data_IF_168372736609
#
_entry.id   IF_168372736609
#
_cell.length_a   1.000
_cell.length_b   1.000
_cell.length_c   1.000
_cell.angle_alpha   90.00
_cell.angle_beta   90.00
_cell.angle_gamma   90.00
#
_symmetry.space_group_name_H-M   'P 1'
#
loop_
_entity.id
_entity.type
_entity.pdbx_description
1 polymer ?
#
# COMPACT_ATOMS: atom_id res chain seq x y z
N UNK A 1 28.62 21.88 -1.16
CA UNK A 1 29.53 20.71 -1.35
C UNK A 1 30.71 21.67 -1.91
N UNK A 2 31.61 21.73 -1.48
CA UNK A 2 32.83 22.90 -2.00
C UNK A 2 33.74 22.21 -2.75
N UNK A 3 33.32 22.53 -3.79
CA UNK A 3 35.11 22.09 -4.60
C UNK A 3 36.75 22.87 -4.01
N UNK A 4 36.96 21.44 -3.65
CA UNK A 4 38.57 22.10 -3.43
C UNK A 4 39.18 22.51 -4.67
N UNK A 5 39.97 23.41 -4.37
CA UNK A 5 40.19 24.37 -5.90
C UNK A 5 42.19 23.57 -5.54
N UNK A 6 42.53 23.79 -6.82
CA UNK A 6 43.70 23.06 -7.50
C UNK A 6 44.80 23.59 -6.37
N UNK A 7 44.83 24.42 -5.65
CA UNK A 7 45.37 24.83 -5.22
C UNK A 7 46.04 24.32 -3.60
N UNK A 8 45.16 23.24 -3.19
CA UNK A 8 44.98 22.34 -1.55
C UNK A 8 45.58 21.36 -1.89
N UNK A 9 46.86 21.07 -3.22
CA UNK A 9 47.59 20.20 -2.89
C UNK A 9 48.92 20.52 -2.83
N UNK A 10 49.33 19.96 -1.63
CA UNK A 10 50.33 20.31 -1.21
C UNK A 10 51.60 19.46 -2.10
N UNK A 11 52.64 20.08 -2.62
CA UNK A 11 53.40 19.64 -3.67
C UNK A 11 54.31 18.52 -2.54
N UNK A 12 54.35 17.05 -2.72
CA UNK A 12 54.96 16.72 -2.32
C UNK A 12 56.56 16.86 -1.85
N UNK A 13 57.01 17.68 -3.00
CA UNK A 13 58.40 18.39 -3.41
C UNK A 13 58.41 19.17 -2.06
N UNK A 14 57.53 19.94 -1.50
CA UNK A 14 58.09 20.57 -0.63
C UNK A 14 58.08 20.35 0.89
N UNK A 15 58.13 18.83 0.97
CA UNK A 15 58.00 18.23 2.64
C UNK A 15 59.13 17.61 3.05
N UNK A 16 60.35 17.79 2.48
CA UNK A 16 61.58 17.68 2.37
C UNK A 16 61.98 16.03 3.23
N UNK A 17 60.55 15.47 2.76
CA UNK A 17 60.81 13.44 3.38
C UNK A 17 61.25 13.25 2.28
N UNK A 18 61.85 12.32 2.34
CA UNK A 18 62.56 10.89 1.80
C UNK A 18 61.78 10.19 1.08
N UNK A 19 62.14 9.35 0.05
CA UNK A 19 60.60 8.57 -0.55
C UNK A 19 61.08 7.34 0.03
N UNK A 20 61.97 6.84 1.18
CA UNK A 20 61.91 6.37 2.47
C UNK A 20 60.72 6.39 3.38
N UNK A 21 60.45 7.76 4.07
CA UNK A 21 59.72 8.25 4.87
C UNK A 21 58.32 8.51 4.32
N UNK A 22 58.30 9.12 2.77
CA UNK A 22 56.76 8.79 2.79
C UNK A 22 56.48 7.78 2.51
N UNK A 23 56.68 6.37 2.37
CA UNK A 23 56.02 4.57 2.20
C UNK A 23 56.34 4.04 3.48
N UNK A 24 56.64 4.46 4.76
CA UNK A 24 57.02 4.43 6.09
C UNK A 24 55.32 3.63 6.25
N UNK A 25 55.23 2.53 6.53
CA UNK A 25 54.20 2.40 7.59
C UNK A 25 53.90 2.95 8.83
N UNK A 26 52.70 3.90 8.71
CA UNK A 26 52.57 4.66 9.90
C UNK A 26 51.86 3.54 11.04
N UNK A 27 52.21 3.35 12.16
CA UNK A 27 52.18 2.29 13.59
C UNK A 27 50.10 2.68 13.11
N UNK A 28 49.58 1.91 13.29
CA UNK A 28 47.97 1.64 13.09
C UNK A 28 48.32 1.89 15.15
N UNK A 29 47.56 2.99 15.36
CA UNK A 29 47.63 3.28 16.97
C UNK A 29 45.90 2.69 16.58
N UNK A 30 46.07 1.18 17.29
CA UNK A 30 45.07 0.46 17.07
C UNK A 30 43.90 1.28 18.34
N UNK A 31 44.29 1.86 18.78
CA UNK A 31 43.16 3.03 19.92
C UNK A 31 42.77 3.95 19.30
N UNK A 32 43.49 4.52 17.88
CA UNK A 32 42.80 5.63 17.31
C UNK A 32 42.22 5.35 15.52
N UNK A 33 41.40 3.71 16.19
CA UNK A 33 40.93 3.32 15.01
C UNK A 33 39.49 3.64 15.53
N UNK A 34 39.06 4.92 14.66
CA UNK A 34 37.56 5.23 15.14
C UNK A 34 36.44 4.31 15.47
N UNK A 35 36.55 3.99 16.68
CA UNK A 35 34.97 3.55 17.40
C UNK A 35 34.23 4.03 16.75
N UNK A 36 33.37 3.37 15.62
CA UNK A 36 32.23 4.18 15.57
C UNK A 36 31.01 4.02 16.56
N UNK A 37 31.22 4.61 17.07
CA UNK A 37 29.99 5.30 18.30
C UNK A 37 29.17 5.27 18.30
N UNK A 38 28.25 5.48 16.63
CA UNK A 38 27.16 5.80 16.18
C UNK A 38 26.26 4.42 16.90
N UNK A 39 25.18 5.04 17.83
CA UNK A 39 24.36 4.31 18.50
C UNK A 39 23.66 3.42 17.62
N UNK A 40 23.24 2.00 18.24
CA UNK A 40 22.56 1.45 17.18
C UNK A 40 21.30 1.23 17.26
N UNK A 41 20.96 2.50 16.51
CA UNK A 41 19.57 2.63 16.16
C UNK A 41 19.36 1.80 15.81
N UNK A 42 18.12 0.92 16.13
CA UNK A 42 17.10 0.33 15.60
C UNK A 42 16.21 0.44 14.18
N UNK A 43 16.30 0.28 13.08
CA UNK A 43 15.85 0.82 11.92
C UNK A 43 14.36 1.23 12.21
N UNK A 44 13.11 0.36 12.76
CA UNK A 44 11.93 0.69 13.21
C UNK A 44 11.97 1.06 14.12
N UNK A 45 12.70 1.50 14.93
CA UNK A 45 12.91 2.56 16.19
C UNK A 45 12.73 4.59 15.39
N UNK A 46 14.11 4.42 14.46
CA UNK A 46 14.02 5.41 13.82
C UNK A 46 12.83 5.93 12.87
N UNK A 47 12.27 4.94 12.02
CA UNK A 47 11.22 5.16 11.21
C UNK A 47 9.81 5.68 11.83
N UNK A 48 9.99 5.05 12.86
CA UNK A 48 8.51 6.01 14.13
C UNK A 48 8.87 6.79 14.43
N UNK A 49 9.97 6.88 15.14
CA UNK A 49 10.89 8.09 15.28
C UNK A 49 10.44 9.34 14.42
N UNK A 50 10.50 9.26 13.26
CA UNK A 50 10.79 10.38 12.09
C UNK A 50 9.15 10.44 12.13
N UNK A 51 8.45 9.32 11.76
CA UNK A 51 6.93 9.56 11.13
C UNK A 51 6.56 10.23 12.14
N UNK A 52 6.26 10.67 13.82
CA UNK A 52 5.74 10.56 14.49
C UNK A 52 6.00 12.34 14.94
N UNK A 53 7.10 12.63 14.38
CA UNK A 53 8.22 13.49 14.98
C UNK A 53 7.06 15.09 14.34
N UNK A 54 6.60 14.28 12.73
CA UNK A 54 5.60 15.49 11.75
C UNK A 54 4.48 15.22 12.22
N UNK A 55 3.58 16.25 12.69
CA UNK A 55 2.10 16.73 13.21
C UNK A 55 1.30 16.47 11.84
N UNK A 56 1.71 16.86 11.05
CA UNK A 56 1.02 16.19 9.66
C UNK A 56 0.62 15.31 9.48
N UNK A 57 1.61 14.10 9.45
CA UNK A 57 1.78 12.82 9.94
C UNK A 57 0.70 12.37 10.64
N UNK A 58 0.58 12.51 11.80
CA UNK A 58 -0.03 12.25 12.54
C UNK A 58 -1.61 12.66 12.50
N UNK A 59 -1.89 13.79 11.91
CA UNK A 59 -3.22 14.53 11.52
C UNK A 59 -3.61 13.24 10.38
N UNK A 60 -3.10 13.31 9.51
CA UNK A 60 -3.41 12.40 8.36
C UNK A 60 -3.63 10.69 8.73
N UNK A 61 -2.81 10.49 9.85
CA UNK A 61 -3.17 8.84 10.16
C UNK A 61 -4.56 8.97 11.11
N UNK A 62 -4.98 10.16 11.60
CA UNK A 62 -5.58 9.80 12.78
C UNK A 62 -7.13 10.15 11.54
N UNK A 63 -7.15 11.10 10.80
CA UNK A 63 -7.69 11.59 9.30
C UNK A 63 -8.20 9.87 8.96
N UNK A 64 -7.51 9.29 8.51
CA UNK A 64 -7.48 7.72 8.00
C UNK A 64 -8.06 6.74 8.89
N UNK A 65 -7.57 6.77 10.16
CA UNK A 65 -8.20 6.21 11.05
C UNK A 65 -9.32 6.17 11.35
N UNK A 66 -10.24 7.60 11.89
CA UNK A 66 -11.44 7.74 11.68
C UNK A 66 -12.32 7.49 10.63
N UNK A 67 -12.06 7.50 9.18
CA UNK A 67 -12.39 7.28 8.12
C UNK A 67 -12.82 5.56 7.83
N UNK A 68 -11.98 5.12 8.26
CA UNK A 68 -12.03 3.41 8.52
C UNK A 68 -12.80 3.17 9.57
N UNK A 69 -12.59 3.56 10.94
CA UNK A 69 -13.54 3.38 12.00
C UNK A 69 -14.94 3.29 11.52
N UNK A 70 -15.55 4.78 11.19
CA UNK A 70 -16.61 5.11 10.79
C UNK A 70 -17.45 4.41 9.49
N UNK A 71 -16.68 4.13 8.32
CA UNK A 71 -16.61 2.90 7.28
C UNK A 71 -17.55 1.40 8.18
N UNK A 72 -16.81 1.01 9.00
CA UNK A 72 -17.62 -0.09 10.08
C UNK A 72 -18.13 -0.22 10.61
N UNK A 73 -17.85 1.11 11.45
CA UNK A 73 -19.06 1.54 12.93
C UNK A 73 -20.35 1.68 12.40
N UNK A 74 -20.17 2.78 11.71
CA UNK A 74 -22.06 3.39 10.85
C UNK A 74 -22.50 2.06 10.28
N UNK A 75 -22.31 1.47 9.48
CA UNK A 75 -23.43 0.51 8.87
C UNK A 75 -23.36 -0.65 10.24
N UNK A 76 -22.53 -0.87 10.93
CA UNK A 76 -23.13 -1.91 12.15
C UNK A 76 -24.15 -1.04 13.27
N UNK A 77 -24.01 0.08 13.13
CA UNK A 77 -24.73 0.45 14.25
C UNK A 77 -26.38 0.53 13.66
N UNK A 78 -25.98 1.50 12.57
CA UNK A 78 -27.42 1.76 11.72
C UNK A 78 -28.18 0.60 10.77
N UNK A 79 -27.57 -0.77 10.81
CA UNK A 79 -28.55 -1.62 10.93
C UNK A 79 -28.81 -1.68 9.33
N UNK A 80 -28.13 -1.12 8.81
CA UNK A 80 -28.31 -0.69 6.63
C UNK A 80 -28.56 -2.31 6.03
N UNK A 81 -30.18 -2.48 6.23
CA UNK A 81 -30.15 -3.69 5.29
C UNK A 81 -30.94 -3.29 4.09
N UNK A 82 -29.98 -3.74 2.96
CA UNK A 82 -30.12 -3.20 1.31
C UNK A 82 -31.53 -3.58 0.59
N UNK A 83 -32.36 -4.57 1.40
CA UNK A 83 -33.39 -4.87 0.74
C UNK A 83 -34.98 -4.64 1.32
N UNK A 84 -34.60 -3.90 2.70
CA UNK A 84 -35.43 -3.57 3.76
C UNK A 84 -35.48 -2.35 3.58
N UNK A 85 -34.55 -1.43 3.29
CA UNK A 85 -35.08 -0.21 3.81
C UNK A 85 -36.19 0.57 2.56
N UNK A 86 -37.00 1.10 2.69
CA UNK A 86 -37.96 1.18 2.17
C UNK A 86 -37.32 1.55 1.03
N UNK A 87 -38.46 0.65 -0.16
CA UNK A 87 -38.07 0.81 -1.50
C UNK A 87 -39.90 1.42 -1.82
N UNK A 88 -39.75 3.37 -1.42
CA UNK A 88 -40.89 3.80 -1.95
C UNK A 88 -40.50 4.82 -3.17
N UNK A 89 -41.57 4.37 -3.95
CA UNK A 89 -41.39 4.39 -5.30
C UNK A 89 -41.61 6.39 -5.10
N UNK A 90 -42.01 6.67 -4.17
CA UNK A 90 -42.57 8.25 -4.22
C UNK A 90 -41.25 9.26 -3.38
N UNK A 91 -39.88 8.26 -2.94
CA UNK A 91 -39.05 8.53 -2.29
C UNK A 91 -37.52 8.31 -3.18
N UNK A 92 -37.59 7.99 -4.64
CA UNK A 92 -36.69 7.87 -5.49
C UNK A 92 -36.37 9.23 -5.56
N UNK A 93 -34.94 9.72 -5.91
CA UNK A 93 -34.39 10.89 -6.77
C UNK A 93 -34.51 12.33 -5.86
N UNK A 94 -34.65 12.45 -4.57
CA UNK A 94 -35.50 13.06 -3.70
C UNK A 94 -33.61 14.14 -3.13
N UNK A 95 -33.90 14.99 -3.37
CA UNK A 95 -32.77 16.45 -2.97
C UNK A 95 -33.10 15.79 -1.09
N UNK A 96 -31.83 16.64 -0.99
CA UNK A 96 -31.48 16.48 0.63
C UNK A 96 -32.38 17.32 1.53
N UNK A 97 -32.98 17.99 1.19
CA UNK A 97 -33.85 19.27 1.15
C UNK A 97 -35.59 18.62 1.63
N UNK A 98 -35.63 18.01 0.39
CA UNK A 98 -37.24 17.10 -0.03
C UNK A 98 -36.86 16.05 0.94
N UNK A 99 -35.78 14.97 0.90
CA UNK A 99 -35.68 14.08 1.71
C UNK A 99 -35.88 14.20 3.96
N UNK A 100 -35.46 15.48 4.14
CA UNK A 100 -35.16 16.04 5.23
C UNK A 100 -36.88 16.46 5.71
N UNK A 101 -37.39 17.01 4.27
CA UNK A 101 -38.95 17.26 4.62
C UNK A 101 -39.95 16.03 5.02
N UNK A 102 -39.13 15.05 4.22
CA UNK A 102 -40.10 13.83 4.03
C UNK A 102 -40.14 12.87 5.34
N UNK A 103 -38.82 12.55 5.88
CA UNK A 103 -38.26 11.89 6.58
C UNK A 103 -37.84 12.35 8.00
N UNK A 104 -37.68 13.68 7.94
CA UNK A 104 -37.34 14.89 9.16
C UNK A 104 -35.72 14.74 9.17
N UNK A 105 -35.16 15.26 10.04
CA UNK A 105 -33.41 16.30 10.24
C UNK A 105 -32.77 14.83 10.55
N UNK A 106 -32.07 14.03 9.28
CA UNK A 106 -30.91 13.03 9.91
C UNK A 106 -29.82 13.11 9.05
N UNK A 107 -28.77 12.49 9.83
CA UNK A 107 -27.39 12.73 9.00
C UNK A 107 -27.24 11.53 7.91
N UNK A 108 -28.45 10.80 7.53
CA UNK A 108 -28.99 9.81 6.73
C UNK A 108 -29.62 10.90 5.36
N UNK A 109 -30.13 11.41 5.42
CA UNK A 109 -30.98 12.16 4.55
C UNK A 109 -29.82 13.70 3.94
N UNK A 110 -28.28 13.93 4.60
CA UNK A 110 -27.46 14.60 3.76
C UNK A 110 -27.12 14.83 2.46
N UNK A 111 -27.44 13.44 1.58
CA UNK A 111 -26.88 13.06 0.17
C UNK A 111 -28.36 13.05 -0.30
N UNK A 112 -29.44 13.08 0.17
CA UNK A 112 -31.08 13.18 -0.59
C UNK A 112 -30.61 10.98 -0.56
N UNK A 113 -32.00 10.50 -1.32
CA UNK A 113 -32.32 9.31 -1.50
C UNK A 113 -32.06 9.08 -3.40
N UNK A 114 -31.12 7.48 -3.36
CA UNK A 114 -30.97 7.31 -4.74
C UNK A 114 -32.14 6.55 -5.31
N UNK A 115 -32.21 5.63 -6.46
CA UNK A 115 -32.71 5.18 -7.42
C UNK A 115 -33.48 4.22 -7.07
N UNK A 116 -33.59 3.30 -6.14
CA UNK A 116 -34.73 2.68 -5.00
C UNK A 116 -35.16 3.58 -3.96
N UNK A 117 -34.72 5.00 -3.63
CA UNK A 117 -35.58 5.53 -2.60
C UNK A 117 -34.34 5.48 -1.40
N UNK A 118 -33.59 4.66 -1.31
CA UNK A 118 -32.71 4.11 -0.08
C UNK A 118 -31.96 5.67 0.06
N UNK A 119 -31.37 6.23 1.55
CA UNK A 119 -30.71 6.73 1.75
C UNK A 119 -29.23 6.58 1.09
N UNK A 120 -28.87 7.62 0.26
CA UNK A 120 -27.55 8.08 -0.48
C UNK A 120 -26.33 7.78 0.48
N UNK A 121 -26.40 8.13 1.46
CA UNK A 121 -26.03 8.26 2.91
C UNK A 121 -25.13 7.14 3.31
N UNK A 122 -26.28 5.93 3.61
CA UNK A 122 -26.10 4.81 3.91
C UNK A 122 -25.78 3.73 3.04
N UNK A 123 -25.66 4.26 1.52
CA UNK A 123 -25.51 3.17 1.03
C UNK A 123 -24.19 3.53 0.34
N UNK A 124 -23.36 4.77 0.49
CA UNK A 124 -22.11 5.27 0.51
C UNK A 124 -21.22 4.15 1.37
N UNK A 125 -21.46 4.49 2.42
CA UNK A 125 -20.72 3.84 3.60
C UNK A 125 -20.57 2.34 3.69
N UNK A 126 -21.80 1.92 3.49
CA UNK A 126 -22.31 0.12 3.06
C UNK A 126 -21.36 -0.21 2.06
N UNK A 127 -21.32 0.87 1.07
CA UNK A 127 -20.63 0.34 -0.16
C UNK A 127 -19.04 0.60 -0.10
N UNK A 128 -18.30 1.52 1.02
CA UNK A 128 -17.13 1.48 1.19
C UNK A 128 -16.87 0.16 2.14
N UNK A 129 -17.87 0.10 3.26
CA UNK A 129 -17.54 -1.20 4.03
C UNK A 129 -17.11 -2.22 3.26
N UNK A 130 -18.19 -2.71 2.07
CA UNK A 130 -17.55 -4.65 1.00
C UNK A 130 -16.12 -4.01 0.47
N UNK A 131 -16.04 -2.65 -0.02
CA UNK A 131 -15.39 -2.20 -1.06
C UNK A 131 -13.53 -2.61 -0.09
N UNK A 132 -13.58 -1.68 0.88
CA UNK A 132 -12.44 -1.48 2.06
C UNK A 132 -12.05 -3.58 2.14
N UNK A 133 -13.16 -3.99 3.00
CA UNK A 133 -13.05 -5.22 3.05
C UNK A 133 -12.52 -6.25 2.05
N UNK A 134 -12.93 -6.06 1.25
CA UNK A 134 -12.55 -7.09 0.01
C UNK A 134 -11.21 -6.75 -0.71
N UNK A 135 -10.64 -5.55 -0.36
CA UNK A 135 -9.26 -4.88 -1.03
C UNK A 135 -8.55 -5.62 0.26
N UNK A 136 -8.56 -5.46 1.43
CA UNK A 136 -8.03 -5.87 2.56
C UNK A 136 -7.89 -7.17 2.50
N UNK A 137 -8.46 -8.16 2.14
CA UNK A 137 -8.58 -9.78 2.20
C UNK A 137 -8.22 -10.34 0.96
N UNK A 138 -8.19 -9.56 -0.43
CA UNK A 138 -7.61 -9.49 -1.35
C UNK A 138 -5.89 -8.99 -1.47
N UNK A 139 -5.70 -7.75 -0.47
CA UNK A 139 -4.72 -7.86 -0.34
C UNK A 139 -3.42 -9.07 0.41
N UNK A 140 -4.08 -9.57 1.27
CA UNK A 140 -3.11 -10.22 2.37
C UNK A 140 -3.13 -11.92 1.25
N UNK A 141 -3.94 -12.02 0.95
CA UNK A 141 -4.04 -12.92 0.02
C UNK A 141 -2.96 -13.13 -1.09
N UNK A 142 -3.03 -12.23 -1.75
CA UNK A 142 -1.94 -11.69 -3.02
C UNK A 142 -0.51 -11.20 -2.23
N UNK A 143 -0.75 -10.60 -1.37
CA UNK A 143 0.64 -10.53 -0.74
C UNK A 143 1.65 -11.68 -0.11
N UNK A 144 0.35 -12.90 0.68
CA UNK A 144 1.11 -14.30 0.80
C UNK A 144 1.44 -14.81 0.04
N UNK A 145 0.53 -15.18 -1.22
CA UNK A 145 0.57 -15.85 -2.28
C UNK A 145 1.66 -15.46 -3.09
N UNK A 146 2.31 -14.21 -3.12
CA UNK A 146 3.11 -13.32 -3.90
C UNK A 146 4.71 -13.09 -3.14
N UNK A 147 4.86 -13.23 -1.98
CA UNK A 147 5.91 -13.58 -1.31
C UNK A 147 6.59 -15.15 -1.34
N UNK A 148 6.11 -15.75 -1.30
CA UNK A 148 6.44 -17.34 -1.18
C UNK A 148 6.77 -17.98 -2.58
N UNK A 149 5.88 -17.32 -3.58
CA UNK A 149 5.80 -17.76 -5.08
C UNK A 149 7.20 -16.68 -5.61
N UNK A 150 7.31 -15.56 -5.67
CA UNK A 150 8.31 -14.38 -5.64
C UNK A 150 9.94 -14.88 -5.12
N UNK A 151 10.04 -15.09 -3.97
CA UNK A 151 11.18 -16.13 -3.39
C UNK A 151 11.41 -16.91 -4.07
N UNK A 152 11.01 -17.67 -4.61
CA UNK A 152 10.97 -19.68 -5.05
C UNK A 152 11.58 -19.06 -6.67
N UNK A 153 10.55 -17.79 -7.43
CA UNK A 153 10.96 -17.61 -8.81
C UNK A 153 12.60 -16.73 -8.93
N UNK A 154 12.78 -15.93 -7.81
CA UNK A 154 14.12 -15.20 -7.51
C UNK A 154 15.03 -15.98 -7.30
N UNK A 155 15.53 -17.51 -6.31
CA UNK A 155 15.99 -18.10 -6.50
C UNK A 155 16.63 -19.36 -7.51
N UNK A 156 15.33 -19.89 -8.34
CA UNK A 156 15.72 -20.97 -8.92
C UNK A 156 15.12 -20.27 -10.46
N UNK A 157 16.62 -20.33 -11.07
CA UNK A 157 16.80 -20.10 -12.51
C UNK A 157 15.84 -20.53 -13.50
N UNK A 158 15.38 -21.83 -13.32
CA UNK A 158 13.98 -22.81 -14.16
C UNK A 158 13.00 -22.24 -13.62
N UNK A 159 12.42 -21.98 -12.34
CA UNK A 159 11.18 -21.28 -12.41
C UNK A 159 11.50 -19.91 -12.65
N UNK A 160 12.35 -19.15 -12.79
CA UNK A 160 12.21 -17.81 -13.80
C UNK A 160 12.23 -17.89 -15.09
N UNK A 161 12.22 -18.78 -16.00
CA UNK A 161 11.91 -18.86 -17.24
C UNK A 161 10.62 -19.08 -17.50
N UNK A 162 10.00 -20.07 -16.65
CA UNK A 162 8.87 -20.80 -16.56
C UNK A 162 7.84 -19.50 -16.18
N UNK A 163 8.26 -18.80 -15.17
CA UNK A 163 7.32 -17.39 -14.82
C UNK A 163 7.48 -16.29 -15.32
N UNK A 164 8.36 -16.17 -16.07
CA UNK A 164 8.27 -14.87 -17.17
C UNK A 164 7.39 -14.94 -18.14
N UNK A 165 7.42 -16.12 -18.64
CA UNK A 165 6.56 -16.72 -19.96
C UNK A 165 4.87 -16.45 -19.12
N UNK A 166 4.85 -17.48 -17.96
CA UNK A 166 3.49 -17.37 -17.32
C UNK A 166 2.86 -15.55 -17.64
N UNK A 167 3.93 -15.19 -16.52
CA UNK A 167 3.46 -13.50 -16.85
C UNK A 167 3.44 -12.67 -17.96
N UNK A 168 4.24 -12.79 -18.72
CA UNK A 168 3.99 -12.16 -20.22
C UNK A 168 2.93 -12.62 -20.74
N UNK A 169 2.15 -13.82 -20.80
CA UNK A 169 0.95 -14.19 -21.06
C UNK A 169 -0.42 -13.92 -20.61
N UNK A 170 -0.24 -13.99 -19.13
CA UNK A 170 -1.02 -13.04 -18.12
C UNK A 170 -1.22 -11.30 -18.75
N UNK A 171 0.11 -10.93 -18.46
CA UNK A 171 -0.35 -9.69 -18.65
C UNK A 171 -0.54 -9.21 -20.47
N UNK A 172 -0.75 -9.33 -20.79
CA UNK A 172 -1.43 -9.62 -22.43
C UNK A 172 -3.13 -9.15 -21.78
N UNK A 173 -3.38 -10.15 -21.36
CA UNK A 173 -5.03 -10.10 -20.93
C UNK A 173 -5.31 -9.25 -19.96
N UNK A 174 -6.38 -7.88 -20.37
CA UNK A 174 -7.05 -6.87 -19.67
C UNK A 174 -7.55 -7.42 -18.01
N UNK A 175 -6.99 -7.15 -16.96
CA UNK A 175 -7.48 -7.99 -15.59
C UNK A 175 -8.79 -7.80 -15.76
N UNK A 176 -9.80 -6.56 -15.84
CA UNK A 176 -11.10 -6.87 -16.06
C UNK A 176 -11.57 -7.40 -16.46
N UNK A 177 -11.11 -7.91 -17.84
CA UNK A 177 -11.48 -8.95 -18.82
C UNK A 177 -11.74 -10.55 -17.71
N UNK A 178 -10.95 -10.97 -17.07
CA UNK A 178 -10.86 -11.92 -16.25
C UNK A 178 -11.65 -12.01 -15.14
N UNK A 179 -11.63 -10.87 -14.71
CA UNK A 179 -12.62 -10.63 -13.47
C UNK A 179 -13.73 -10.65 -14.27
N UNK A 180 -14.57 -10.02 -14.78
CA UNK A 180 -15.66 -10.29 -16.02
C UNK A 180 -15.84 -11.51 -16.05
N UNK A 181 -15.11 -12.55 -16.61
CA UNK A 181 -15.60 -13.91 -16.61
C UNK A 181 -15.63 -14.48 -15.49
N UNK A 182 -14.98 -14.20 -15.14
CA UNK A 182 -15.22 -15.19 -13.16
C UNK A 182 -16.34 -14.63 -12.90
N UNK A 183 -16.96 -13.50 -12.87
CA UNK A 183 -18.61 -13.32 -12.30
C UNK A 183 -19.50 -13.36 -13.28
N UNK A 184 -19.36 -14.00 -14.38
CA UNK A 184 -20.18 -14.37 -15.65
C UNK A 184 -20.65 -15.82 -15.26
N UNK A 185 -19.59 -16.94 -14.73
CA UNK A 185 -19.78 -18.32 -14.96
C UNK A 185 -20.03 -18.49 -13.32
N UNK A 186 -19.46 -17.96 -12.45
CA UNK A 186 -19.63 -18.11 -10.97
C UNK A 186 -20.90 -17.52 -10.14
N UNK A 187 -21.23 -16.04 -10.71
CA UNK A 187 -22.66 -15.55 -10.13
C UNK A 187 -22.16 -14.58 -9.70
N UNK A 188 -22.31 -13.04 -9.25
CA UNK A 188 -21.93 -12.11 -8.76
C UNK A 188 -21.84 -12.08 -7.37
N UNK A 189 -20.68 -12.48 -6.58
CA UNK A 189 -20.67 -12.38 -5.22
C UNK A 189 -19.56 -12.21 -4.44
N UNK A 190 -19.60 -12.05 -3.49
CA UNK A 190 -18.01 -11.15 -2.84
C UNK A 190 -17.24 -12.47 -3.25
N UNK A 191 -17.44 -13.50 -2.37
CA UNK A 191 -16.57 -14.51 -2.66
C UNK A 191 -15.85 -14.99 -4.37
N UNK A 192 -16.96 -14.56 -5.13
CA UNK A 192 -16.65 -14.55 -6.72
C UNK A 192 -15.51 -13.91 -6.85
N UNK A 193 -15.78 -12.06 -7.11
CA UNK A 193 -15.30 -11.51 -6.63
C UNK A 193 -13.87 -11.48 -6.04
N UNK A 194 -13.49 -11.62 -4.59
CA UNK A 194 -12.14 -12.03 -4.07
C UNK A 194 -11.29 -12.93 -4.86
N UNK A 195 -12.27 -13.94 -4.98
CA UNK A 195 -11.27 -15.44 -5.93
C UNK A 195 -10.85 -14.30 -7.52
N UNK A 196 -11.39 -13.88 -7.72
CA UNK A 196 -11.19 -13.70 -9.36
C UNK A 196 -10.07 -12.63 -9.40
N UNK A 197 -10.07 -11.61 -8.36
CA UNK A 197 -8.74 -10.75 -7.95
C UNK A 197 -7.87 -11.22 -7.50
N UNK A 198 -7.83 -12.47 -7.46
CA UNK A 198 -6.88 -13.49 -6.50
C UNK A 198 -6.04 -13.72 -7.23
N UNK A 199 -6.62 -14.40 -8.34
CA UNK A 199 -6.65 -15.31 -9.54
C UNK A 199 -5.13 -15.31 -9.93
N UNK A 200 -5.32 -13.74 -10.51
CA UNK A 200 -3.93 -12.78 -11.09
C UNK A 200 -2.92 -12.09 -10.34
N UNK A 201 -3.72 -11.55 -9.42
CA UNK A 201 -3.15 -9.99 -8.45
C UNK A 201 -1.87 -10.45 -7.93
N UNK A 202 -1.69 -11.88 -7.17
CA UNK A 202 -0.72 -12.35 -7.20
C UNK A 202 1.05 -11.92 -8.07
N UNK A 203 0.38 -11.93 -9.05
CA UNK A 203 1.81 -12.37 -9.59
C UNK A 203 2.98 -11.11 -10.20
N UNK A 204 1.95 -9.75 -10.02
CA UNK A 204 2.79 -8.80 -9.62
C UNK A 204 3.70 -8.79 -8.76
N UNK A 205 3.51 -8.34 -7.23
CA UNK A 205 4.14 -8.78 -6.22
C UNK A 205 5.11 -9.59 -6.19
N UNK A 206 4.39 -10.82 -6.46
CA UNK A 206 5.78 -11.67 -7.14
C UNK A 206 6.54 -11.25 -7.72
N UNK A 207 6.68 -11.07 -8.78
CA UNK A 207 7.52 -10.04 -9.64
C UNK A 207 8.33 -9.27 -9.15
N UNK A 208 7.91 -7.87 -8.45
CA UNK A 208 8.41 -7.42 -7.70
C UNK A 208 10.06 -7.96 -6.59
N UNK A 209 9.20 -8.60 -5.76
CA UNK A 209 10.30 -9.66 -4.91
C UNK A 209 11.11 -10.28 -5.52
N UNK A 210 10.91 -10.84 -6.68
CA UNK A 210 11.81 -11.62 -7.40
C UNK A 210 13.30 -10.76 -7.67
N UNK A 211 12.52 -9.36 -8.39
CA UNK A 211 13.59 -8.53 -8.90
C UNK A 211 14.29 -8.08 -7.81
N UNK A 212 13.93 -8.12 -6.29
CA UNK A 212 15.02 -7.86 -5.52
C UNK A 212 15.55 -8.82 -5.10
N UNK A 213 15.33 -9.70 -5.35
CA UNK A 213 16.38 -11.11 -5.20
C UNK A 213 17.19 -11.19 -5.36
N UNK A 214 16.92 -10.74 -6.88
CA UNK A 214 18.11 -11.18 -8.19
C UNK A 214 19.41 -10.52 -7.91
N UNK A 215 19.09 -8.86 -7.11
CA UNK A 215 19.71 -7.75 -6.77
C UNK A 215 20.56 -7.96 -5.84
N UNK A 216 20.66 -9.12 -5.13
CA UNK A 216 21.33 -9.77 -3.72
C UNK A 216 22.34 -10.51 -4.08
#
# INVERSE_FOLDING_TARGET
>A
MAVATQEDFVRLDDTGLTDEELFERVPQDVAAVEKITAPRYSYWHSVFRVFFRKKTNIIILVMFAVIIAFTYVYPAVMGYDRYGNIMDSAAKHLSPSEAIEKFGFSIRWIFGTGASGQSTFDSMWYGARISLSLAFLCTIINFSIGIVVGAIWGFSKKVDLVMNEVRNVVSNVPGTLIISVWVLVFSPSFGTLLFAMCVTGWIGIAYSLRTQVIII
#
